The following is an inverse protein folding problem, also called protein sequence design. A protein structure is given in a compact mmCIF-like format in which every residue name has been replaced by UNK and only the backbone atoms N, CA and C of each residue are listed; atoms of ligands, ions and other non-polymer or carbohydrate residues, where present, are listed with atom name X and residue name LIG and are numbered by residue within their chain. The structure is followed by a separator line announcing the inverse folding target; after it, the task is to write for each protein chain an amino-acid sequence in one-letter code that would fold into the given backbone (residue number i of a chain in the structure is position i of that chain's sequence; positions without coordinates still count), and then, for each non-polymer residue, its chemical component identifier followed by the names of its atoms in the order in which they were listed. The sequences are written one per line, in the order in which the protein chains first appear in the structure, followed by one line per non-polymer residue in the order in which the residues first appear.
data_IF_593698386163
#
_entry.id   IF_593698386163
#
_cell.length_a   1.000
_cell.length_b   1.000
_cell.length_c   1.000
_cell.angle_alpha   90.00
_cell.angle_beta   90.00
_cell.angle_gamma   90.00
#
_symmetry.space_group_name_H-M   'P 1'
#
loop_
_entity.id
_entity.type
_entity.pdbx_description
1 polymer ?
#
# COMPACT_ATOMS: atom_id res chain seq x y z
N UNK A 1 -15.72 26.97 -39.79
CA UNK A 1 -14.63 25.91 -39.35
C UNK A 1 -13.69 25.87 -38.80
N UNK A 2 -13.82 26.63 -37.40
CA UNK A 2 -12.70 26.83 -36.35
C UNK A 2 -13.05 26.17 -35.07
N UNK A 3 -14.44 26.19 -35.02
CA UNK A 3 -15.04 26.09 -33.25
C UNK A 3 -14.66 24.22 -33.12
N UNK A 4 -14.24 23.57 -34.42
CA UNK A 4 -14.08 21.98 -33.46
C UNK A 4 -12.85 21.67 -32.86
N UNK A 5 -11.48 22.62 -33.19
CA UNK A 5 -10.01 22.36 -33.22
C UNK A 5 -10.03 22.39 -31.35
N UNK A 6 -10.82 23.32 -30.93
CA UNK A 6 -11.01 24.01 -29.78
C UNK A 6 -11.01 22.91 -28.20
N UNK A 7 -12.43 21.84 -28.66
CA UNK A 7 -12.69 21.08 -27.62
C UNK A 7 -11.59 19.34 -27.73
N UNK A 8 -10.96 19.62 -28.34
CA UNK A 8 -10.01 17.96 -28.67
C UNK A 8 -8.93 18.23 -28.17
N UNK A 9 -8.25 19.93 -27.91
CA UNK A 9 -6.95 20.27 -26.90
C UNK A 9 -7.44 20.02 -25.45
N UNK A 10 -8.41 19.49 -24.79
CA UNK A 10 -8.73 19.44 -23.27
C UNK A 10 -8.47 18.12 -22.94
N UNK A 11 -8.53 17.27 -23.80
CA UNK A 11 -8.85 15.61 -23.33
C UNK A 11 -6.95 15.26 -23.44
N UNK A 12 -5.93 15.96 -23.48
CA UNK A 12 -4.86 15.55 -23.74
C UNK A 12 -4.16 16.50 -22.50
N UNK A 13 -4.29 16.91 -21.83
CA UNK A 13 -4.14 17.36 -20.37
C UNK A 13 -4.76 16.84 -19.32
N UNK A 14 -5.24 15.42 -19.32
CA UNK A 14 -5.55 15.14 -18.21
C UNK A 14 -4.23 14.61 -17.39
N UNK A 15 -4.18 15.03 -15.90
CA UNK A 15 -2.69 14.51 -15.49
C UNK A 15 -2.54 13.30 -15.06
N UNK A 16 -1.85 12.51 -16.18
CA UNK A 16 -1.55 11.11 -15.85
C UNK A 16 -1.19 10.55 -14.53
N UNK A 17 -1.02 11.78 -13.47
CA UNK A 17 -1.12 11.51 -12.32
C UNK A 17 -2.36 10.55 -11.66
N UNK A 18 -3.14 10.02 -12.38
CA UNK A 18 -4.09 9.19 -12.24
C UNK A 18 -3.98 7.96 -11.83
N UNK A 19 -2.73 7.58 -12.82
CA UNK A 19 -2.02 5.83 -12.70
C UNK A 19 -0.80 5.73 -11.75
N UNK A 20 -0.59 7.28 -10.84
CA UNK A 20 0.73 6.64 -10.41
C UNK A 20 0.14 5.37 -8.83
N UNK A 21 0.66 4.23 -8.98
CA UNK A 21 0.47 4.20 -7.97
C UNK A 21 1.54 4.29 -6.87
N UNK A 22 1.46 4.78 -5.31
CA UNK A 22 2.07 4.94 -4.29
C UNK A 22 3.05 3.80 -4.63
N UNK A 23 4.39 3.97 -3.80
CA UNK A 23 5.11 3.30 -4.17
C UNK A 23 5.30 1.95 -3.10
N UNK A 24 4.17 2.18 -2.17
CA UNK A 24 4.18 0.83 -0.84
C UNK A 24 2.70 1.11 -0.81
N UNK A 25 2.56 0.17 -0.06
CA UNK A 25 0.96 -0.17 0.32
C UNK A 25 0.92 -1.17 1.42
N UNK A 26 -0.16 -1.36 2.53
CA UNK A 26 -0.42 -2.00 3.75
C UNK A 26 -0.96 -3.15 3.00
N UNK A 27 -0.28 -4.34 3.32
CA UNK A 27 -0.55 -5.53 3.31
C UNK A 27 -0.86 -6.88 4.51
N UNK A 28 -1.80 -7.53 4.43
CA UNK A 28 -1.74 -8.12 5.73
C UNK A 28 -0.33 -9.23 5.44
N UNK A 29 0.17 -9.72 6.61
CA UNK A 29 0.86 -10.35 6.86
C UNK A 29 0.83 -11.49 7.78
N UNK A 30 1.67 -12.65 8.05
CA UNK A 30 1.24 -13.62 9.03
C UNK A 30 -0.18 -14.47 9.75
N UNK A 31 -1.30 -14.22 8.59
CA UNK A 31 -2.05 -15.15 8.33
C UNK A 31 -2.65 -15.96 9.81
N UNK A 32 -1.81 -16.54 9.68
CA UNK A 32 -1.91 -17.70 11.15
C UNK A 32 -1.82 -17.00 12.46
N UNK A 33 -1.39 -15.59 12.93
CA UNK A 33 -1.13 -14.65 14.03
C UNK A 33 -2.36 -13.85 14.43
N UNK A 34 -2.59 -14.13 15.59
CA UNK A 34 -3.72 -13.10 16.39
C UNK A 34 -2.93 -12.21 16.90
N UNK A 35 -2.77 -11.22 16.52
CA UNK A 35 -1.64 -10.04 17.71
C UNK A 35 -2.54 -9.00 18.82
N UNK A 36 -1.73 -9.09 19.60
CA UNK A 36 -2.28 -8.19 20.92
C UNK A 36 -1.43 -7.04 20.82
N UNK A 37 -0.31 -6.82 20.19
CA UNK A 37 0.62 -5.48 19.98
C UNK A 37 1.40 -5.37 18.78
N UNK A 38 2.48 -4.41 18.41
CA UNK A 38 2.77 -4.28 16.93
C UNK A 38 4.06 -5.44 17.26
N UNK A 39 4.56 -5.92 18.46
CA UNK A 39 5.79 -6.49 18.63
C UNK A 39 5.15 -7.74 18.08
N UNK A 40 4.21 -8.47 18.44
CA UNK A 40 3.31 -9.73 17.72
C UNK A 40 4.24 -10.16 16.46
N UNK A 41 3.98 -9.20 15.90
CA UNK A 41 3.72 -8.72 14.14
C UNK A 41 4.93 -8.76 13.43
N UNK A 42 6.19 -8.08 14.29
CA UNK A 42 7.25 -7.62 14.36
C UNK A 42 8.42 -8.98 14.44
N UNK A 43 7.65 -9.84 15.16
CA UNK A 43 8.39 -11.50 15.42
C UNK A 43 8.16 -12.24 14.34
N UNK A 44 6.93 -11.77 13.60
CA UNK A 44 6.34 -12.64 12.69
C UNK A 44 7.52 -12.75 10.94
N UNK A 45 7.96 -14.08 10.82
CA UNK A 45 8.95 -14.03 9.43
C UNK A 45 8.46 -13.84 8.52
N UNK A 46 6.99 -13.61 8.04
CA UNK A 46 6.41 -13.55 6.78
C UNK A 46 6.45 -12.03 6.58
N UNK A 47 6.00 -11.35 8.19
CA UNK A 47 6.06 -9.65 8.04
C UNK A 47 7.35 -9.05 8.09
N UNK A 48 8.25 -10.01 8.34
CA UNK A 48 9.78 -9.61 8.11
C UNK A 48 10.05 -9.59 6.72
N UNK A 49 9.78 -10.26 5.49
CA UNK A 49 10.54 -10.95 4.79
C UNK A 49 9.79 -9.89 3.26
N UNK A 50 8.34 -9.37 4.01
CA UNK A 50 7.67 -8.41 2.89
C UNK A 50 7.71 -7.18 3.37
N UNK A 51 8.34 -6.92 4.30
CA UNK A 51 8.65 -4.87 5.28
C UNK A 51 9.76 -4.24 3.69
N UNK A 52 8.75 -2.69 3.56
CA UNK A 52 9.63 -2.28 2.61
C UNK A 52 10.85 -1.94 2.88
N UNK A 53 11.15 -1.39 4.00
CA UNK A 53 12.27 -0.93 4.79
C UNK A 53 13.31 -1.76 5.63
N UNK A 54 12.56 -3.41 5.56
CA UNK A 54 12.90 -3.95 6.59
C UNK A 54 13.12 -3.32 8.24
N UNK A 55 12.25 -2.91 8.57
CA UNK A 55 12.36 -2.10 9.97
C UNK A 55 11.05 -2.37 10.59
N UNK A 56 11.22 -2.65 11.66
CA UNK A 56 9.82 -2.93 12.87
C UNK A 56 9.02 -2.03 12.71
N UNK A 57 9.25 -0.42 12.40
CA UNK A 57 8.01 0.21 11.65
C UNK A 57 7.11 -0.05 10.44
N UNK A 58 7.64 -0.76 9.93
CA UNK A 58 6.64 -0.97 8.86
C UNK A 58 5.54 -1.86 8.82
N UNK A 59 5.48 -2.42 10.58
CA UNK A 59 4.61 -3.87 10.77
C UNK A 59 3.37 -3.01 12.00
N UNK A 60 2.34 -3.36 12.01
CA UNK A 60 1.41 -2.90 13.00
C UNK A 60 0.22 -4.27 13.19
N UNK A 61 -0.08 -4.02 14.52
CA UNK A 61 -1.24 -4.88 14.54
C UNK A 61 -2.29 -4.07 15.29
N UNK A 62 -3.42 -4.59 13.88
CA UNK A 62 -4.75 -3.91 14.02
C UNK A 62 -5.30 -3.60 12.66
N UNK A 63 -6.84 -3.12 12.96
CA UNK A 63 -7.31 -2.39 11.86
C UNK A 63 -8.72 -2.15 12.47
N UNK A 64 -9.30 -1.18 11.41
CA UNK A 64 -10.71 -0.35 12.13
C UNK A 64 -11.26 -1.84 12.20
N UNK A 65 -11.73 -2.92 11.04
CA UNK A 65 -12.27 -3.79 11.07
C UNK A 65 -11.73 -5.41 11.61
N UNK A 66 -10.60 -5.47 11.99
CA UNK A 66 -9.66 -6.61 12.07
C UNK A 66 -8.39 -6.07 13.42
N UNK A 67 -9.44 -5.91 14.42
CA UNK A 67 -7.97 -5.67 15.69
C UNK A 67 -6.90 -6.49 16.05
N UNK A 68 -7.05 -7.58 15.47
CA UNK A 68 -5.92 -8.36 15.60
C UNK A 68 -5.17 -8.87 14.48
N UNK A 69 -5.48 -8.39 13.80
CA UNK A 69 -4.38 -9.26 12.53
C UNK A 69 -3.40 -7.84 11.75
N UNK A 70 -2.03 -8.96 11.80
CA UNK A 70 -0.94 -8.29 11.62
C UNK A 70 -1.16 -7.40 10.17
N UNK A 71 -0.32 -6.27 9.40
CA UNK A 71 -0.27 -5.67 8.74
C UNK A 71 1.56 -5.45 8.48
N UNK A 72 1.45 -5.14 7.16
CA UNK A 72 3.33 -4.74 6.64
C UNK A 72 3.27 -4.01 5.67
N UNK A 73 3.52 -2.68 5.53
CA UNK A 73 4.30 -1.61 4.72
C UNK A 73 5.29 -2.57 3.36
N UNK A 74 4.73 -2.76 2.72
CA UNK A 74 5.15 -3.37 1.66
C UNK A 74 5.47 -2.68 0.40
N UNK A 75 6.45 -3.33 -0.71
CA UNK A 75 6.94 -2.25 -1.87
C UNK A 75 5.27 -2.56 -2.68
N UNK A 76 4.89 -1.68 -3.68
CA UNK A 76 4.07 -2.08 -4.33
C UNK A 76 4.63 -3.10 -5.68
N UNK A 77 3.49 -3.61 -6.19
CA UNK A 77 3.93 -5.01 -6.84
C UNK A 77 4.47 -4.46 -8.31
N UNK A 78 5.30 -4.43 -9.02
CA UNK A 78 5.80 -3.59 -9.94
C UNK A 78 6.93 -2.58 -10.00
N UNK A 79 7.48 -2.06 -8.47
CA UNK A 79 8.59 -1.04 -8.42
C UNK A 79 9.91 -1.50 -8.02
#
# INVERSE_FOLDING_TARGET
MKAFFALLSILLAAPIAILAHPPALWVKCAPDVTCYKNEDCQQAPDCISKSFHHSPGDMFCGGVFEPHTCWVYTKWPGY
#
